data_IF_486095171273
#
_entry.id   IF_486095171273
#
_cell.length_a   1.000
_cell.length_b   1.000
_cell.length_c   1.000
_cell.angle_alpha   90.00
_cell.angle_beta   90.00
_cell.angle_gamma   90.00
#
_symmetry.space_group_name_H-M   'P 1'
#
loop_
_entity.id
_entity.type
_entity.pdbx_description
1 polymer ?
#
# COMPACT_ATOMS: atom_id res chain seq x y z
N UNK A 1 3.34 19.33 -18.78
CA UNK A 1 4.23 18.88 -19.50
C UNK A 1 3.33 17.38 -19.68
N UNK A 2 3.55 17.07 -20.77
CA UNK A 2 2.31 15.45 -21.48
C UNK A 2 3.26 14.22 -20.57
N UNK A 3 3.04 13.93 -19.93
CA UNK A 3 3.44 12.16 -19.64
C UNK A 3 3.19 11.71 -21.58
N UNK A 4 4.17 11.19 -21.46
CA UNK A 4 4.26 10.26 -22.88
C UNK A 4 3.91 8.58 -22.72
N UNK A 5 2.87 8.16 -22.78
CA UNK A 5 2.12 6.91 -22.57
C UNK A 5 3.80 6.01 -22.90
N UNK A 6 3.70 4.97 -21.84
CA UNK A 6 4.73 3.94 -21.84
C UNK A 6 4.51 3.10 -23.02
N UNK A 7 5.45 3.64 -23.81
CA UNK A 7 5.54 2.47 -24.82
C UNK A 7 6.30 1.24 -24.31
N UNK A 8 5.59 -0.17 -24.60
CA UNK A 8 5.99 -1.53 -24.27
C UNK A 8 7.40 -1.25 -24.82
N UNK A 9 8.10 -1.22 -24.37
CA UNK A 9 9.78 -1.35 -25.12
C UNK A 9 9.66 -2.82 -25.74
N UNK A 10 9.73 -3.04 -27.23
CA UNK A 10 9.20 -4.29 -27.45
C UNK A 10 10.65 -4.74 -27.82
N UNK A 11 11.08 -5.61 -26.79
CA UNK A 11 12.62 -6.26 -26.01
C UNK A 11 12.44 -7.00 -28.04
N UNK A 12 13.43 -6.91 -28.66
CA UNK A 12 13.50 -7.55 -30.02
C UNK A 12 14.18 -9.18 -29.02
N UNK A 13 13.07 -10.11 -30.41
CA UNK A 13 13.20 -11.57 -30.24
C UNK A 13 14.18 -11.97 -30.20
N UNK A 14 15.51 -11.49 -29.56
CA UNK A 14 16.75 -12.28 -29.73
C UNK A 14 16.62 -13.73 -29.66
N UNK A 15 16.11 -14.34 -29.12
CA UNK A 15 15.66 -15.80 -28.85
C UNK A 15 15.14 -16.32 -30.30
N UNK A 16 13.75 -15.62 -30.67
CA UNK A 16 13.68 -16.60 -32.04
C UNK A 16 14.38 -15.83 -33.04
N UNK A 17 15.19 -14.67 -33.22
CA UNK A 17 15.88 -14.32 -34.75
C UNK A 17 17.48 -15.19 -34.21
N UNK A 18 17.51 -15.36 -32.62
CA UNK A 18 19.27 -16.34 -32.73
C UNK A 18 18.86 -18.03 -33.09
N UNK A 19 17.40 -18.54 -33.31
CA UNK A 19 16.96 -19.71 -33.46
C UNK A 19 17.07 -20.01 -35.02
N UNK A 20 16.53 -18.63 -35.55
CA UNK A 20 16.22 -18.45 -37.08
C UNK A 20 17.84 -18.37 -37.98
N UNK A 21 18.68 -17.48 -37.12
CA UNK A 21 20.25 -17.23 -37.64
C UNK A 21 20.71 -18.61 -37.79
N UNK A 22 20.51 -19.58 -36.59
CA UNK A 22 21.50 -20.87 -36.33
C UNK A 22 20.67 -21.86 -37.48
N UNK A 23 19.82 -22.21 -37.19
CA UNK A 23 19.32 -22.88 -38.45
C UNK A 23 19.16 -22.47 -39.66
N UNK A 24 19.57 -20.92 -40.02
CA UNK A 24 19.66 -20.57 -41.45
C UNK A 24 21.32 -21.08 -41.99
N UNK A 25 22.24 -20.79 -40.94
CA UNK A 25 23.43 -20.78 -41.10
C UNK A 25 23.38 -22.25 -41.18
N UNK A 26 22.84 -23.13 -40.56
CA UNK A 26 22.95 -24.81 -40.96
C UNK A 26 22.78 -24.99 -41.92
N UNK A 27 21.80 -24.77 -42.71
CA UNK A 27 20.86 -24.79 -43.82
C UNK A 27 22.00 -24.45 -44.93
N UNK A 28 22.43 -23.25 -44.62
CA UNK A 28 23.25 -22.51 -46.05
C UNK A 28 24.60 -23.32 -46.35
N UNK A 29 24.91 -23.47 -44.62
CA UNK A 29 26.49 -24.20 -44.79
C UNK A 29 26.37 -25.77 -45.36
N UNK A 30 25.33 -26.41 -45.26
CA UNK A 30 25.27 -27.53 -45.57
C UNK A 30 24.45 -27.65 -47.43
N UNK A 31 24.13 -26.70 -47.87
CA UNK A 31 23.79 -26.32 -49.20
C UNK A 31 25.58 -26.12 -49.67
N UNK A 32 26.22 -25.50 -49.00
CA UNK A 32 27.59 -25.10 -49.82
C UNK A 32 28.37 -26.44 -49.43
N UNK A 33 28.46 -27.45 -49.13
CA UNK A 33 28.69 -28.93 -49.57
C UNK A 33 29.57 -29.29 -47.99
N UNK A 34 28.95 -28.68 -47.58
CA UNK A 34 29.73 -28.95 -45.95
C UNK A 34 29.08 -30.70 -45.13
N UNK A 35 29.85 -31.84 -44.62
CA UNK A 35 29.65 -32.55 -44.41
C UNK A 35 29.43 -32.71 -43.33
N UNK A 36 28.99 -33.65 -42.56
CA UNK A 36 29.38 -34.52 -40.59
C UNK A 36 29.32 -35.54 -40.81
N UNK A 37 30.68 -35.56 -39.72
CA UNK A 37 31.54 -36.97 -40.20
C UNK A 37 30.91 -38.36 -39.86
N UNK A 38 29.77 -37.63 -38.76
CA UNK A 38 28.96 -39.44 -38.94
C UNK A 38 27.95 -39.57 -39.56
N UNK A 39 27.59 -38.64 -40.41
CA UNK A 39 26.47 -38.06 -41.94
C UNK A 39 27.31 -37.71 -43.30
N UNK A 40 28.45 -38.26 -43.95
CA UNK A 40 28.76 -38.00 -45.08
C UNK A 40 27.59 -37.73 -46.33
N UNK A 41 26.66 -38.76 -46.26
CA UNK A 41 25.79 -38.65 -47.33
C UNK A 41 25.21 -37.18 -46.91
N UNK A 42 25.23 -36.18 -46.39
CA UNK A 42 24.05 -34.96 -46.11
C UNK A 42 24.37 -33.97 -47.43
N UNK A 43 26.06 -34.01 -47.91
CA UNK A 43 25.99 -33.62 -49.11
C UNK A 43 24.88 -33.25 -50.33
N UNK A 44 25.01 -34.81 -50.46
CA UNK A 44 24.13 -35.13 -51.76
C UNK A 44 22.91 -35.33 -51.42
N UNK A 45 22.18 -34.73 -50.17
CA UNK A 45 21.07 -34.94 -50.05
C UNK A 45 20.25 -33.84 -50.69
N UNK A 46 18.46 -34.30 -50.04
CA UNK A 46 17.95 -33.36 -50.53
C UNK A 46 17.66 -32.38 -49.41
N UNK A 47 16.81 -31.36 -49.74
CA UNK A 47 16.29 -29.83 -49.09
C UNK A 47 16.17 -30.17 -47.54
N UNK A 48 14.83 -31.54 -47.50
CA UNK A 48 14.35 -32.01 -46.58
C UNK A 48 15.21 -32.63 -45.61
N UNK A 49 16.62 -33.41 -45.91
CA UNK A 49 17.32 -34.51 -45.11
C UNK A 49 18.40 -32.77 -44.61
N UNK A 50 18.32 -31.64 -44.92
CA UNK A 50 19.93 -31.11 -44.77
C UNK A 50 18.79 -29.70 -43.48
N UNK A 51 17.42 -29.89 -43.98
CA UNK A 51 16.67 -29.09 -42.93
C UNK A 51 16.50 -30.02 -41.63
N UNK A 52 16.06 -31.43 -41.30
CA UNK A 52 15.93 -32.58 -40.89
C UNK A 52 17.31 -32.03 -39.31
N UNK A 53 18.52 -31.99 -40.74
CA UNK A 53 20.01 -32.19 -39.91
C UNK A 53 20.36 -30.94 -39.04
N UNK A 54 19.73 -29.65 -39.86
CA UNK A 54 19.03 -28.50 -39.39
C UNK A 54 19.11 -28.36 -37.82
N UNK A 55 17.65 -28.96 -37.69
CA UNK A 55 16.91 -28.78 -36.76
C UNK A 55 17.39 -29.58 -35.71
N UNK A 56 17.89 -30.97 -35.94
CA UNK A 56 18.60 -31.57 -35.15
C UNK A 56 19.90 -31.25 -34.00
N UNK A 57 20.10 -30.17 -34.70
CA UNK A 57 21.12 -29.64 -33.76
C UNK A 57 20.66 -28.68 -32.66
N UNK A 58 19.09 -28.03 -32.67
CA UNK A 58 18.35 -27.90 -30.69
C UNK A 58 18.39 -28.88 -30.51
N UNK A 59 18.48 -29.93 -30.47
CA UNK A 59 18.30 -31.11 -29.69
C UNK A 59 19.42 -31.46 -28.71
N UNK A 60 20.21 -31.20 -27.93
CA UNK A 60 21.06 -32.13 -27.00
C UNK A 60 20.62 -33.67 -27.00
N UNK A 61 21.87 -33.85 -27.57
CA UNK A 61 21.95 -35.60 -27.53
C UNK A 61 20.72 -36.46 -28.74
N UNK A 62 20.51 -35.65 -30.12
CA UNK A 62 19.53 -36.02 -30.80
C UNK A 62 19.57 -36.30 -31.66
N UNK A 63 21.03 -36.41 -32.52
CA UNK A 63 21.79 -37.13 -33.66
C UNK A 63 23.44 -36.98 -33.31
N UNK A 64 23.74 -38.30 -33.29
CA UNK A 64 25.29 -38.18 -33.97
C UNK A 64 25.99 -37.82 -35.32
N UNK A 65 26.14 -36.44 -35.56
CA UNK A 65 26.50 -36.12 -36.77
C UNK A 65 27.93 -36.36 -36.38
N UNK A 66 28.75 -35.79 -35.17
CA UNK A 66 29.85 -35.68 -35.52
C UNK A 66 30.56 -34.29 -36.19
N UNK A 67 31.80 -34.43 -36.49
CA UNK A 67 32.47 -33.00 -36.62
C UNK A 67 32.13 -32.65 -38.48
N UNK A 68 31.82 -30.91 -38.07
CA UNK A 68 31.84 -30.80 -39.59
C UNK A 68 32.90 -30.50 -40.53
N UNK A 69 33.02 -31.14 -41.92
CA UNK A 69 34.37 -31.15 -42.69
C UNK A 69 33.62 -30.99 -43.56
N UNK A 70 34.68 -30.36 -45.22
CA UNK A 70 34.19 -30.81 -46.32
C UNK A 70 33.46 -29.16 -46.55
N UNK A 71 33.73 -28.89 -47.88
CA UNK A 71 33.21 -27.64 -47.93
C UNK A 71 33.96 -26.45 -48.28
N UNK A 72 33.04 -24.93 -48.34
CA UNK A 72 34.11 -24.07 -48.62
C UNK A 72 34.57 -24.08 -47.02
N UNK A 73 34.92 -22.65 -46.97
CA UNK A 73 35.76 -22.36 -45.51
C UNK A 73 34.46 -21.37 -45.11
N UNK A 74 33.24 -20.88 -45.78
CA UNK A 74 32.42 -20.06 -45.10
C UNK A 74 31.29 -20.66 -45.07
N UNK A 75 30.93 -22.13 -45.54
CA UNK A 75 30.25 -22.92 -45.00
C UNK A 75 30.51 -23.56 -43.48
N UNK A 76 31.69 -24.41 -43.36
CA UNK A 76 32.00 -24.53 -42.65
C UNK A 76 32.01 -23.40 -41.17
N UNK A 77 32.78 -22.30 -41.28
CA UNK A 77 32.40 -21.42 -40.16
C UNK A 77 30.74 -21.46 -39.81
N UNK A 78 29.96 -21.78 -40.53
CA UNK A 78 28.17 -21.41 -40.61
C UNK A 78 27.80 -22.34 -40.04
N UNK A 79 28.13 -23.84 -40.52
CA UNK A 79 27.94 -25.06 -39.33
C UNK A 79 28.42 -25.28 -38.24
N UNK A 80 29.65 -24.86 -38.12
CA UNK A 80 30.52 -24.70 -36.60
C UNK A 80 29.55 -23.88 -35.67
N UNK A 81 29.21 -22.40 -36.06
CA UNK A 81 28.71 -21.40 -35.33
C UNK A 81 27.07 -21.42 -35.01
N UNK A 82 26.40 -23.01 -35.77
CA UNK A 82 25.50 -23.36 -35.71
C UNK A 82 25.27 -24.54 -34.57
N UNK A 83 26.20 -25.75 -34.74
CA UNK A 83 26.63 -26.62 -34.60
C UNK A 83 27.03 -26.39 -32.80
N UNK A 84 27.77 -25.04 -32.53
CA UNK A 84 27.50 -25.06 -30.89
C UNK A 84 26.23 -23.89 -30.51
N UNK A 85 26.18 -22.87 -31.21
CA UNK A 85 25.02 -21.77 -30.86
C UNK A 85 23.58 -22.57 -30.60
N UNK A 86 23.47 -23.44 -31.77
CA UNK A 86 22.00 -23.87 -31.42
C UNK A 86 21.32 -24.75 -30.21
N UNK A 87 22.52 -25.80 -29.59
CA UNK A 87 22.56 -26.31 -28.36
C UNK A 87 22.87 -25.40 -26.96
N UNK A 88 23.27 -24.62 -27.31
CA UNK A 88 23.57 -23.25 -26.23
C UNK A 88 22.45 -22.93 -25.79
N UNK A 89 21.86 -21.96 -26.70
CA UNK A 89 20.77 -21.25 -27.29
C UNK A 89 19.37 -22.43 -26.24
N UNK A 90 19.18 -23.45 -27.05
CA UNK A 90 18.05 -24.62 -26.70
C UNK A 90 18.53 -25.14 -25.15
N UNK A 91 19.45 -25.00 -24.32
CA UNK A 91 19.89 -25.48 -23.26
C UNK A 91 19.49 -23.97 -22.38
N UNK A 92 19.48 -22.70 -22.70
CA UNK A 92 19.45 -21.79 -22.26
C UNK A 92 17.85 -21.34 -22.15
N UNK A 93 17.10 -21.35 -22.98
CA UNK A 93 15.75 -21.90 -23.07
C UNK A 93 14.95 -22.15 -22.11
N UNK A 94 15.72 -23.61 -22.03
CA UNK A 94 15.20 -25.08 -21.55
C UNK A 94 15.38 -24.40 -19.86
N UNK A 95 16.54 -24.35 -19.60
CA UNK A 95 17.08 -23.82 -18.42
C UNK A 95 16.11 -22.24 -17.58
N UNK A 96 15.63 -21.39 -18.55
CA UNK A 96 14.99 -20.57 -18.30
C UNK A 96 13.54 -20.96 -17.99
N UNK A 97 12.99 -21.90 -18.69
CA UNK A 97 12.13 -22.65 -19.02
C UNK A 97 11.43 -22.94 -17.27
N UNK A 98 12.50 -24.02 -17.22
CA UNK A 98 12.49 -24.64 -16.04
C UNK A 98 12.45 -23.42 -14.51
N UNK A 99 13.86 -22.65 -14.91
CA UNK A 99 13.45 -21.58 -13.45
C UNK A 99 11.98 -20.78 -13.66
N UNK A 100 11.42 -20.30 -14.75
CA UNK A 100 10.32 -19.48 -14.70
C UNK A 100 9.00 -20.88 -14.42
N UNK A 101 9.09 -21.56 -14.40
CA UNK A 101 7.89 -23.05 -13.94
C UNK A 101 8.46 -23.14 -12.27
N UNK A 102 9.38 -23.19 -12.10
CA UNK A 102 9.87 -22.95 -10.10
C UNK A 102 9.54 -22.36 -10.29
N UNK A 103 9.55 -20.68 -10.68
CA UNK A 103 8.85 -19.68 -9.66
C UNK A 103 7.76 -20.05 -8.54
N UNK A 104 7.88 -20.08 -7.41
CA UNK A 104 7.22 -20.89 -6.41
C UNK A 104 6.12 -19.29 -6.30
N UNK A 105 5.87 -18.16 -6.21
CA UNK A 105 5.04 -16.77 -6.30
C UNK A 105 3.59 -17.40 -7.10
N UNK A 106 4.21 -17.56 -8.80
CA UNK A 106 3.24 -17.56 -9.54
C UNK A 106 2.31 -19.01 -9.07
N UNK A 107 2.55 -20.26 -8.67
CA UNK A 107 1.78 -21.58 -8.54
C UNK A 107 1.11 -21.39 -7.67
N UNK A 108 1.79 -20.69 -6.30
CA UNK A 108 1.49 -19.88 -4.92
C UNK A 108 -0.07 -19.41 -4.86
N UNK A 109 0.32 -18.45 -5.72
CA UNK A 109 -0.84 -17.61 -5.63
C UNK A 109 -2.07 -17.97 -6.82
N UNK A 110 -1.88 -18.87 -7.81
CA UNK A 110 -2.99 -19.69 -8.88
C UNK A 110 -3.23 -20.55 -8.00
N UNK A 111 -3.10 -20.95 -6.90
CA UNK A 111 -4.28 -21.55 -5.74
C UNK A 111 -4.79 -21.30 -4.42
N UNK A 112 -4.53 -19.59 -4.77
CA UNK A 112 -4.97 -19.19 -3.59
C UNK A 112 -6.65 -18.74 -3.90
N UNK A 113 -7.38 -18.90 -2.82
CA UNK A 113 -8.78 -19.12 -2.54
C UNK A 113 -9.03 -18.54 -1.09
N UNK A 114 -9.85 -17.82 -1.33
CA UNK A 114 -10.21 -17.38 0.00
C UNK A 114 -8.85 -16.58 1.29
N UNK A 115 -8.62 -15.69 0.61
CA UNK A 115 -7.52 -14.91 0.92
C UNK A 115 -7.81 -13.08 1.47
N UNK A 116 -7.43 -12.51 1.93
CA UNK A 116 -7.00 -11.23 1.88
C UNK A 116 -5.78 -10.46 1.35
N UNK A 117 -6.38 -9.23 0.39
CA UNK A 117 -5.24 -8.92 -0.58
C UNK A 117 -5.15 -7.33 0.71
N UNK A 118 -4.29 -6.73 0.74
CA UNK A 118 -3.71 -5.88 1.17
C UNK A 118 -2.95 -4.87 0.10
N UNK A 119 -3.73 -3.72 -0.28
CA UNK A 119 -2.68 -3.05 -1.26
C UNK A 119 -1.93 -1.96 -1.06
N UNK A 120 -0.73 -1.82 -1.00
CA UNK A 120 0.16 -0.15 -0.47
C UNK A 120 1.01 -1.67 0.61
N UNK A 121 1.93 -0.78 0.88
CA UNK A 121 3.23 -1.27 2.34
C UNK A 121 3.24 -0.44 3.05
N UNK A 122 2.62 0.50 3.22
CA UNK A 122 3.21 1.50 4.44
C UNK A 122 2.31 0.88 5.59
N UNK A 123 2.59 2.25 6.39
CA UNK A 123 1.67 2.21 8.46
C UNK A 123 0.57 1.29 8.03
N UNK A 124 -0.41 1.89 7.32
CA UNK A 124 -1.27 1.00 7.46
C UNK A 124 -1.78 -0.06 6.97
N UNK A 125 -1.07 -0.45 6.13
CA UNK A 125 -0.84 -1.88 5.98
C UNK A 125 -0.50 -2.56 7.11
N UNK A 126 0.56 -2.06 7.88
CA UNK A 126 1.11 -3.00 8.90
C UNK A 126 0.16 -3.00 10.05
N UNK A 127 -0.84 -1.63 10.33
CA UNK A 127 -1.55 -1.92 11.63
C UNK A 127 -2.69 -2.87 10.74
N UNK A 128 -3.14 -2.88 9.69
CA UNK A 128 -4.14 -3.53 9.15
C UNK A 128 -3.99 -4.86 9.25
N UNK A 129 -2.31 -5.14 9.16
CA UNK A 129 -1.68 -6.81 9.72
C UNK A 129 -1.85 -6.88 11.00
N UNK A 130 -1.17 -5.96 11.79
CA UNK A 130 -1.29 -5.93 13.08
C UNK A 130 -2.65 -6.44 13.59
N UNK A 131 -3.78 -5.64 13.29
CA UNK A 131 -5.57 -5.69 13.48
C UNK A 131 -5.84 -7.43 13.36
N UNK A 132 -5.67 -7.86 11.96
CA UNK A 132 -5.61 -9.28 11.44
C UNK A 132 -5.01 -10.79 12.37
N UNK A 133 -3.95 -10.22 12.54
CA UNK A 133 -3.75 -11.52 13.69
C UNK A 133 -3.54 -11.43 15.20
N UNK A 134 -4.07 -10.38 15.94
CA UNK A 134 -4.57 -10.15 17.00
C UNK A 134 -6.05 -10.68 17.04
N UNK A 135 -6.56 -10.77 16.20
CA UNK A 135 -8.10 -11.69 16.16
C UNK A 135 -7.62 -13.02 15.71
N UNK A 136 -6.45 -13.66 15.62
CA UNK A 136 -6.09 -15.04 15.35
C UNK A 136 -6.15 -15.55 13.71
N UNK A 137 -6.68 -14.10 12.90
CA UNK A 137 -6.95 -14.81 11.79
C UNK A 137 -5.58 -15.32 10.78
N UNK A 138 -5.58 -16.73 10.69
CA UNK A 138 -4.51 -17.25 9.99
C UNK A 138 -4.71 -17.87 8.42
N UNK A 139 -6.02 -16.73 8.10
CA UNK A 139 -5.96 -16.38 6.47
C UNK A 139 -4.80 -15.95 5.98
N UNK A 140 -4.55 -16.74 4.50
CA UNK A 140 -3.58 -16.41 4.01
C UNK A 140 -3.35 -14.93 3.70
N UNK A 141 -2.55 -14.10 3.61
CA UNK A 141 -2.42 -12.83 3.04
C UNK A 141 -1.54 -12.22 2.30
N UNK A 142 -2.02 -11.65 0.88
CA UNK A 142 -1.07 -10.88 -0.27
C UNK A 142 -0.76 -9.30 0.20
N UNK A 143 0.06 -9.31 -0.22
CA UNK A 143 0.65 -7.40 0.21
C UNK A 143 0.71 -7.17 -1.29
N UNK A 144 0.41 -6.38 -1.52
CA UNK A 144 0.54 -5.56 -3.27
C UNK A 144 1.73 -4.50 -3.04
N UNK A 145 2.88 -4.75 -3.05
CA UNK A 145 4.23 -3.36 -3.13
C UNK A 145 4.23 -2.72 -4.28
N UNK A 146 3.96 -1.28 -4.22
CA UNK A 146 4.64 -0.28 -4.92
C UNK A 146 6.06 -0.30 -5.21
N UNK A 147 6.63 0.03 -4.39
CA UNK A 147 8.45 -0.14 -4.00
C UNK A 147 9.28 -0.47 -4.19
N UNK A 148 8.75 -2.13 -4.48
CA UNK A 148 9.51 -3.39 -4.52
C UNK A 148 10.78 -3.18 -3.05
N UNK A 149 10.94 -2.40 -2.20
CA UNK A 149 11.86 -2.45 -1.03
C UNK A 149 12.17 -3.44 -0.56
N UNK A 150 12.93 -4.11 -0.52
CA UNK A 150 13.28 -5.79 0.12
C UNK A 150 13.23 -5.45 1.62
N UNK A 151 13.47 -4.19 2.27
CA UNK A 151 13.86 -4.33 3.29
C UNK A 151 12.02 -4.40 4.46
N UNK A 152 11.18 -4.25 3.84
CA UNK A 152 9.77 -3.87 3.75
C UNK A 152 9.02 -5.06 3.39
N UNK A 153 9.68 -5.70 2.67
CA UNK A 153 8.92 -7.07 2.15
C UNK A 153 9.53 -8.34 3.13
N UNK A 154 10.41 -8.07 3.48
CA UNK A 154 10.96 -8.97 4.34
C UNK A 154 10.23 -9.04 5.85
N UNK A 155 10.04 -7.71 6.02
CA UNK A 155 9.23 -7.85 7.17
C UNK A 155 7.53 -8.10 7.64
N UNK A 156 7.34 -7.53 6.22
CA UNK A 156 6.32 -8.24 6.38
C UNK A 156 6.24 -10.16 6.34
N UNK A 157 7.27 -10.31 5.21
CA UNK A 157 7.25 -11.96 5.19
C UNK A 157 7.11 -12.27 6.92
N UNK A 158 8.55 -11.72 7.47
CA UNK A 158 8.78 -12.09 8.75
C UNK A 158 7.74 -12.38 9.72
N UNK A 159 7.52 -11.16 9.76
CA UNK A 159 6.32 -10.44 11.25
C UNK A 159 4.98 -11.05 11.13
N UNK A 160 4.43 -11.20 9.44
CA UNK A 160 3.28 -11.30 9.29
C UNK A 160 2.24 -12.44 8.49
N UNK A 161 3.63 -13.76 8.01
CA UNK A 161 4.06 -14.55 7.23
C UNK A 161 3.00 -14.27 6.28
N UNK A 162 3.09 -12.97 5.21
CA UNK A 162 2.42 -12.08 4.46
C UNK A 162 3.53 -12.38 3.32
N UNK A 163 2.51 -12.82 1.92
CA UNK A 163 3.01 -13.18 0.66
C UNK A 163 2.87 -11.71 -0.39
N UNK A 164 4.35 -11.38 -0.29
CA UNK A 164 4.77 -10.05 -0.82
C UNK A 164 4.89 -10.26 -2.60
N UNK A 165 4.02 -8.87 -2.90
CA UNK A 165 4.09 -9.17 -4.43
C UNK A 165 4.34 -7.92 -5.18
N UNK A 166 5.17 -7.73 -5.94
CA UNK A 166 5.35 -6.07 -6.64
C UNK A 166 4.57 -5.96 -8.04
N UNK A 167 3.33 -4.53 -7.92
CA UNK A 167 2.59 -4.82 -9.25
C UNK A 167 1.83 -3.96 -8.83
N UNK A 168 1.54 -3.59 -10.06
CA UNK A 168 0.49 -2.42 -9.60
C UNK A 168 -1.10 -2.70 -9.83
N UNK A 169 -1.82 -2.38 -8.78
CA UNK A 169 -3.09 -3.05 -8.75
C UNK A 169 -3.94 -2.50 -10.24
N UNK A 170 -3.75 -1.24 -10.21
CA UNK A 170 -4.87 -1.11 -11.53
C UNK A 170 -4.69 -2.04 -12.61
N UNK A 171 -3.40 -2.34 -12.85
CA UNK A 171 -3.27 -3.39 -14.04
C UNK A 171 -4.75 -4.35 -14.00
N UNK A 172 -4.92 -4.12 -14.98
CA UNK A 172 -6.09 -5.27 -15.70
C UNK A 172 -5.47 -7.29 -15.05
N UNK A 173 -4.59 -7.21 -15.97
CA UNK A 173 -3.88 -9.04 -16.00
C UNK A 173 -3.27 -8.62 -14.45
N UNK A 174 -2.65 -8.07 -13.76
CA UNK A 174 -2.26 -8.21 -12.14
C UNK A 174 -3.68 -8.33 -11.97
N UNK A 175 -4.55 -7.54 -11.19
CA UNK A 175 -5.60 -8.02 -10.65
C UNK A 175 -6.43 -9.74 -11.01
N UNK A 176 -6.11 -10.23 -12.02
CA UNK A 176 -6.45 -11.52 -12.16
C UNK A 176 -5.09 -12.70 -11.36
N UNK A 177 -3.88 -12.14 -11.70
CA UNK A 177 -3.21 -13.05 -11.11
C UNK A 177 -3.16 -13.17 -9.94
N UNK A 178 -3.45 -12.02 -8.85
CA UNK A 178 -3.95 -12.03 -7.61
C UNK A 178 -5.26 -12.70 -6.55
N UNK A 179 -5.50 -13.11 -8.18
CA UNK A 179 -7.09 -14.14 -8.16
C UNK A 179 -8.61 -13.62 -7.48
N UNK A 180 -8.17 -12.09 -7.75
CA UNK A 180 -9.14 -10.98 -6.52
C UNK A 180 -11.01 -11.26 -6.40
N UNK A 181 -11.28 -11.71 -7.82
CA UNK A 181 -12.40 -13.13 -7.78
C UNK A 181 -12.73 -14.28 -6.68
N UNK A 182 -11.76 -14.47 -5.75
CA UNK A 182 -11.61 -15.20 -4.90
C UNK A 182 -11.42 -14.77 -3.50
N UNK A 183 -10.96 -13.38 -3.49
CA UNK A 183 -10.68 -13.30 -2.18
C UNK A 183 -11.46 -13.00 -1.47
N UNK A 184 -11.62 -12.93 -0.08
CA UNK A 184 -12.24 -12.64 1.21
C UNK A 184 -12.36 -11.21 1.37
N UNK A 185 -11.47 -10.56 1.21
CA UNK A 185 -11.48 -8.88 1.55
C UNK A 185 -10.19 -8.38 0.72
N UNK A 186 -10.47 -7.12 0.25
CA UNK A 186 -9.45 -6.31 -0.55
C UNK A 186 -9.55 -4.96 -0.09
N UNK A 187 -8.04 -4.64 0.64
CA UNK A 187 -8.36 -3.48 1.53
C UNK A 187 -7.10 -2.74 0.07
N UNK A 188 -8.06 -1.15 -0.20
CA UNK A 188 -6.98 -0.70 -1.01
C UNK A 188 -6.46 0.35 0.05
N UNK A 189 -5.14 0.66 0.83
CA UNK A 189 -4.52 1.31 1.56
C UNK A 189 -3.38 2.36 1.03
N UNK A 190 -3.30 2.26 -0.48
CA UNK A 190 -2.52 3.47 -0.67
C UNK A 190 -2.77 4.36 -0.21
N UNK A 191 -2.03 5.78 -0.14
CA UNK A 191 -2.07 7.45 0.26
C UNK A 191 -2.75 8.06 -1.31
N UNK A 192 -2.34 7.67 -2.33
CA UNK A 192 -2.74 7.90 -3.46
C UNK A 192 -3.96 7.82 -3.45
N UNK A 193 -5.21 8.65 -3.22
CA UNK A 193 -7.16 8.03 -3.14
C UNK A 193 -7.01 7.66 -4.53
N UNK A 194 -6.73 8.60 -5.59
CA UNK A 194 -7.47 8.35 -7.03
C UNK A 194 -6.89 7.09 -7.44
N UNK A 195 -5.38 6.45 -6.92
CA UNK A 195 -5.20 5.43 -7.41
C UNK A 195 -6.42 4.10 -7.08
N UNK A 196 -6.50 4.24 -5.34
CA UNK A 196 -7.00 3.35 -4.39
C UNK A 196 -8.93 3.11 -5.75
N UNK A 197 -9.27 4.71 -6.06
CA UNK A 197 -10.90 4.44 -6.35
C UNK A 197 -10.51 4.05 -7.69
N UNK A 198 -9.37 3.89 -8.78
CA UNK A 198 -9.00 3.68 -9.84
C UNK A 198 -9.23 1.87 -9.78
N UNK A 199 -8.36 1.61 -8.84
CA UNK A 199 -8.44 0.08 -8.50
C UNK A 199 -9.38 -0.85 -8.59
N UNK A 200 -10.36 0.07 -7.80
CA UNK A 200 -11.23 -0.25 -6.80
C UNK A 200 -12.85 -0.43 -8.15
N UNK A 201 -12.71 0.44 -9.11
CA UNK A 201 -13.66 0.82 -10.46
C UNK A 201 -13.17 -0.63 -11.31
N UNK A 202 -11.31 -0.77 -11.39
CA UNK A 202 -11.06 -2.06 -12.01
C UNK A 202 -11.32 -3.52 -11.67
N UNK A 203 -11.92 -3.30 -10.10
CA UNK A 203 -11.92 -4.78 -9.70
C UNK A 203 -13.82 -4.68 -10.00
N UNK A 204 -14.49 -3.93 -9.71
CA UNK A 204 -15.89 -3.77 -9.76
C UNK A 204 -16.20 -4.24 -11.41
N UNK A 205 -15.79 -3.86 -12.58
CA UNK A 205 -15.91 -4.08 -13.77
C UNK A 205 -15.62 -5.06 -14.23
N UNK A 206 -14.67 -6.35 -13.51
CA UNK A 206 -14.33 -7.19 -13.73
C UNK A 206 -15.10 -8.63 -12.60
N UNK A 207 -14.91 -8.55 -11.84
CA UNK A 207 -15.52 -8.96 -10.99
C UNK A 207 -17.35 -8.74 -10.11
N UNK A 208 -18.47 -8.32 -10.95
CA UNK A 208 -19.53 -8.18 -10.56
C UNK A 208 -20.07 -8.44 -9.32
N UNK A 209 -20.33 -7.40 -8.09
CA UNK A 209 -20.33 -8.30 -6.53
C UNK A 209 -19.35 -8.55 -5.78
N UNK A 210 -18.38 -7.99 -6.34
CA UNK A 210 -16.93 -7.74 -5.63
C UNK A 210 -16.95 -6.98 -4.69
N UNK A 211 -17.94 -5.30 -4.38
CA UNK A 211 -17.71 -4.33 -4.41
C UNK A 211 -17.57 -4.54 -2.39
N UNK A 212 -18.67 -5.42 -2.09
CA UNK A 212 -18.68 -5.80 -0.26
C UNK A 212 -17.44 -6.24 0.08
N UNK A 213 -16.63 -6.58 -0.83
CA UNK A 213 -15.71 -6.86 -0.22
C UNK A 213 -14.08 -6.43 -0.27
N UNK A 214 -14.41 -4.81 -0.82
CA UNK A 214 -13.29 -3.61 -1.15
C UNK A 214 -13.17 -3.00 -0.30
N UNK A 215 -12.55 -2.68 0.48
CA UNK A 215 -12.37 -1.53 1.68
C UNK A 215 -10.99 -0.48 0.77
N UNK A 216 -11.91 0.74 0.88
CA UNK A 216 -10.85 2.29 0.56
C UNK A 216 -10.38 2.79 1.61
N UNK A 217 -9.32 2.77 1.19
CA UNK A 217 -8.25 3.94 2.06
C UNK A 217 -8.51 5.37 1.38
N UNK A 218 -9.02 6.36 1.67
CA UNK A 218 -9.16 7.76 0.96
C UNK A 218 -8.29 8.46 2.10
N UNK A 219 -7.33 8.99 1.83
CA UNK A 219 -6.68 9.95 2.54
C UNK A 219 -7.25 11.29 2.28
N UNK A 220 -8.34 12.23 1.59
CA UNK A 220 -8.75 13.05 1.51
C UNK A 220 -10.00 12.95 1.75
N UNK A 221 -10.90 13.57 2.69
CA UNK A 221 -12.02 13.88 3.48
C UNK A 221 -12.74 14.35 2.37
N UNK A 222 -12.15 15.40 1.63
CA UNK A 222 -12.93 16.48 0.62
C UNK A 222 -12.74 15.69 -0.45
N UNK A 223 -11.99 14.72 -0.87
CA UNK A 223 -12.17 13.86 -1.96
C UNK A 223 -13.11 13.02 -1.92
N UNK A 224 -12.86 12.15 -0.57
CA UNK A 224 -13.71 11.38 -0.31
C UNK A 224 -15.83 11.84 -0.32
N UNK A 225 -15.64 13.37 0.03
CA UNK A 225 -17.19 13.44 0.00
C UNK A 225 -17.44 13.83 -1.52
N UNK A 226 -16.32 14.35 -2.25
CA UNK A 226 -16.90 14.46 -3.82
C UNK A 226 -17.38 13.51 -4.57
N UNK A 227 -16.81 11.89 -4.09
CA UNK A 227 -17.15 10.84 -4.52
C UNK A 227 -18.26 10.11 -4.07
N UNK A 228 -18.67 10.49 -2.72
CA UNK A 228 -19.90 9.79 -2.53
C UNK A 228 -20.78 9.54 -2.84
N UNK A 229 -21.58 10.21 -4.34
CA UNK A 229 -22.71 9.83 -5.68
C UNK A 229 -21.73 8.89 -6.40
N UNK A 230 -21.05 8.31 -6.21
CA UNK A 230 -19.82 7.15 -7.83
C UNK A 230 -20.68 6.11 -7.27
N UNK A 231 -20.36 5.26 -8.12
CA UNK A 231 -20.91 3.76 -8.44
C UNK A 231 -19.26 3.13 -7.26
N UNK A 232 -18.33 3.72 -7.54
CA UNK A 232 -17.62 2.80 -6.55
C UNK A 232 -18.14 3.02 -4.64
N UNK A 233 -18.58 4.31 -4.99
CA UNK A 233 -18.33 4.71 -3.13
C UNK A 233 -20.05 4.10 -2.69
N UNK A 234 -20.92 3.59 -3.68
CA UNK A 234 -22.39 3.31 -3.39
C UNK A 234 -22.14 1.64 -2.67
N UNK A 235 -20.76 1.17 -3.66
CA UNK A 235 -20.96 -0.52 -3.92
C UNK A 235 -19.92 -1.15 -2.62
N UNK A 236 -18.03 0.13 -2.24
CA UNK A 236 -17.33 -0.17 -1.29
C UNK A 236 -17.38 0.23 -0.20
N UNK A 237 -17.04 -0.08 0.46
CA UNK A 237 -16.65 0.39 1.78
C UNK A 237 -15.28 1.43 1.96
N UNK A 238 -15.67 2.54 2.19
CA UNK A 238 -14.36 3.90 2.40
C UNK A 238 -14.43 4.28 3.53
N UNK A 239 -12.97 4.64 3.77
CA UNK A 239 -12.61 5.16 5.22
C UNK A 239 -11.54 5.97 5.04
N UNK A 240 -11.44 7.14 5.97
CA UNK A 240 -10.25 7.88 6.28
C UNK A 240 -9.74 7.56 7.65
N UNK A 241 -8.31 7.35 7.81
CA UNK A 241 -7.83 7.10 8.64
C UNK A 241 -7.49 8.05 10.14
N UNK A 242 -7.71 9.38 9.46
CA UNK A 242 -8.26 10.18 10.77
C UNK A 242 -9.38 10.60 11.28
N UNK A 243 -10.66 10.28 10.38
CA UNK A 243 -11.62 10.17 10.89
C UNK A 243 -11.58 8.73 11.89
N UNK A 244 -11.17 7.76 11.30
CA UNK A 244 -11.32 6.46 12.28
C UNK A 244 -10.61 6.67 13.42
N UNK A 245 -9.42 7.08 13.65
CA UNK A 245 -8.65 7.54 14.86
C UNK A 245 -9.73 8.69 15.89
N UNK A 246 -10.42 9.60 15.49
CA UNK A 246 -10.87 10.82 15.82
C UNK A 246 -11.70 10.19 16.51
N UNK A 247 -12.77 9.14 15.70
CA UNK A 247 -14.01 8.49 16.33
C UNK A 247 -13.57 7.62 17.78
N UNK A 248 -12.32 7.16 17.42
CA UNK A 248 -11.69 6.35 18.61
C UNK A 248 -11.70 6.91 19.62
N UNK A 249 -11.07 7.82 19.79
CA UNK A 249 -10.23 9.05 20.94
C UNK A 249 -11.43 9.92 21.09
N UNK A 250 -12.22 10.29 20.53
CA UNK A 250 -13.73 10.61 20.98
C UNK A 250 -14.32 10.04 21.98
N UNK A 251 -14.67 8.55 21.50
CA UNK A 251 -15.94 7.65 21.49
C UNK A 251 -14.80 7.07 23.55
N UNK A 252 -13.60 6.46 22.86
CA UNK A 252 -12.98 5.75 23.85
C UNK A 252 -12.22 6.51 25.19
N UNK A 253 -11.88 7.61 25.38
CA UNK A 253 -11.27 8.88 25.47
C UNK A 253 -11.95 9.83 26.38
N UNK A 254 -12.54 10.85 25.41
CA UNK A 254 -13.07 11.71 25.64
C UNK A 254 -14.64 11.95 26.55
N UNK A 255 -15.64 10.97 25.76
CA UNK A 255 -16.78 10.82 26.17
C UNK A 255 -16.98 10.41 27.33
N UNK A 256 -16.52 9.20 27.52
CA UNK A 256 -16.14 9.05 29.06
C UNK A 256 -16.00 10.05 30.49
N UNK A 257 -15.13 10.62 30.10
CA UNK A 257 -14.45 12.13 30.88
C UNK A 257 -16.02 13.44 30.82
N UNK A 258 -16.26 13.68 29.70
CA UNK A 258 -17.85 14.60 29.38
C UNK A 258 -19.18 13.81 30.28
N UNK A 259 -18.85 13.30 30.75
CA UNK A 259 -20.49 12.15 31.53
C UNK A 259 -19.93 12.19 33.10
N UNK A 260 -18.62 12.11 33.12
CA UNK A 260 -18.13 12.23 34.41
C UNK A 260 -18.00 13.63 34.98
N UNK A 261 -18.22 14.87 34.11
CA UNK A 261 -17.94 16.27 34.59
C UNK A 261 -19.63 16.79 34.47
N UNK A 262 -19.50 17.48 36.03
CA UNK A 262 -20.83 18.20 36.23
C UNK A 262 -21.25 19.98 35.26
N UNK A 263 -19.95 20.29 34.97
CA UNK A 263 -20.33 21.37 33.87
C UNK A 263 -19.97 20.92 32.83
N UNK A 264 -20.68 21.31 31.35
CA UNK A 264 -20.44 21.39 29.93
C UNK A 264 -18.52 21.70 29.60
N UNK A 265 -17.85 20.51 28.56
CA UNK A 265 -16.33 20.95 28.57
C UNK A 265 -16.07 22.06 27.99
N UNK A 266 -14.61 22.39 28.48
CA UNK A 266 -13.94 23.36 27.72
C UNK A 266 -12.84 22.84 26.85
N UNK A 267 -12.57 22.54 25.55
CA UNK A 267 -12.02 21.58 24.52
C UNK A 267 -11.04 22.12 23.87
N UNK A 268 -9.36 21.88 24.75
CA UNK A 268 -8.64 23.15 23.50
C UNK A 268 -7.84 22.20 22.31
N UNK A 269 -8.25 21.88 21.37
CA UNK A 269 -7.60 21.65 19.99
C UNK A 269 -5.89 22.25 19.79
N UNK A 270 -4.98 21.83 20.47
CA UNK A 270 -3.70 22.28 19.62
C UNK A 270 -3.24 21.86 18.52
N UNK A 271 -3.60 22.51 17.31
CA UNK A 271 -3.00 22.06 16.00
C UNK A 271 -4.36 21.75 15.42
N UNK A 272 -4.90 22.19 14.19
CA UNK A 272 -6.01 22.41 13.76
C UNK A 272 -5.71 21.59 12.37
N UNK A 273 -4.90 20.44 12.14
CA UNK A 273 -4.57 20.03 10.51
C UNK A 273 -5.51 18.97 10.75
N UNK A 274 -5.55 17.85 9.84
CA UNK A 274 -6.44 16.76 9.43
C UNK A 274 -6.69 15.88 10.85
N UNK A 275 -6.56 15.72 11.87
CA UNK A 275 -6.79 15.09 12.54
C UNK A 275 -7.66 16.16 13.66
N UNK A 276 -7.07 17.24 14.00
CA UNK A 276 -7.78 18.35 15.09
C UNK A 276 -8.83 18.32 14.43
N UNK A 277 -9.40 18.40 12.98
CA UNK A 277 -10.59 18.98 12.24
C UNK A 277 -11.80 17.36 12.43
N UNK A 278 -10.97 16.25 12.25
CA UNK A 278 -11.67 14.89 11.92
C UNK A 278 -12.10 15.17 13.88
N UNK A 279 -11.37 15.72 14.69
CA UNK A 279 -11.73 15.19 16.31
C UNK A 279 -12.85 16.33 16.88
N UNK A 280 -12.60 17.79 16.03
CA UNK A 280 -13.78 18.37 16.31
C UNK A 280 -15.10 18.00 15.33
N UNK A 281 -15.08 17.49 14.18
CA UNK A 281 -16.29 16.88 13.93
C UNK A 281 -16.96 16.27 14.36
N UNK A 282 -15.83 14.54 14.70
CA UNK A 282 -17.01 13.96 16.07
C UNK A 282 -17.28 14.47 17.05
N UNK A 283 -16.78 15.31 17.83
CA UNK A 283 -16.99 15.73 19.13
C UNK A 283 -18.70 16.52 19.07
N UNK A 284 -18.84 17.39 17.42
CA UNK A 284 -19.99 17.63 16.96
C UNK A 284 -20.89 17.24 17.11
N UNK A 285 -20.54 15.55 16.51
CA UNK A 285 -21.47 14.41 15.85
C UNK A 285 -22.46 13.87 16.98
N UNK A 286 -21.52 13.05 18.17
CA UNK A 286 -21.36 12.78 19.21
C UNK A 286 -21.34 13.52 20.43
N UNK A 287 -20.96 14.40 21.12
CA UNK A 287 -21.11 15.01 22.09
C UNK A 287 -21.41 16.52 22.17
N UNK A 288 -22.14 17.18 21.15
CA UNK A 288 -21.89 18.16 21.19
C UNK A 288 -23.19 18.97 21.81
N UNK A 289 -24.13 18.23 23.00
CA UNK A 289 -24.39 18.16 24.21
C UNK A 289 -24.02 18.95 25.09
N UNK A 290 -22.88 18.37 25.14
CA UNK A 290 -21.67 18.16 26.35
C UNK A 290 -20.57 19.30 26.58
N UNK A 291 -20.54 20.22 25.43
CA UNK A 291 -19.48 20.70 25.13
C UNK A 291 -20.05 22.29 25.35
N UNK A 292 -19.17 22.98 25.77
CA UNK A 292 -19.31 24.70 26.10
C UNK A 292 -18.42 25.29 25.62
N UNK A 293 -17.17 25.20 25.06
CA UNK A 293 -15.88 25.81 24.66
C UNK A 293 -15.12 25.53 24.00
N UNK A 294 -15.23 25.16 22.61
CA UNK A 294 -14.06 24.81 22.04
C UNK A 294 -12.88 26.19 21.08
N UNK A 295 -11.44 25.51 21.62
CA UNK A 295 -10.25 26.54 21.92
C UNK A 295 -9.45 25.99 20.50
N UNK A 296 -9.19 26.45 19.47
CA UNK A 296 -8.72 26.50 18.53
C UNK A 296 -7.44 26.87 18.46
N UNK A 297 -6.27 25.93 18.52
CA UNK A 297 -4.54 26.50 18.19
C UNK A 297 -4.34 26.52 17.32
N UNK A 298 -4.06 26.66 16.16
CA UNK A 298 -2.59 26.54 15.00
C UNK A 298 -2.01 27.59 14.30
N UNK A 299 -1.14 27.47 13.67
CA UNK A 299 0.10 28.60 13.33
C UNK A 299 -0.81 29.22 12.34
N UNK A 300 -1.75 28.57 11.83
CA UNK A 300 -3.00 29.49 10.74
C UNK A 300 -3.95 29.15 11.24
N UNK A 301 -4.32 29.56 11.93
CA UNK A 301 -5.98 28.78 12.70
C UNK A 301 -6.93 29.35 11.65
N UNK A 302 -7.25 30.75 11.71
CA UNK A 302 -8.27 31.46 10.77
C UNK A 302 -8.96 30.68 9.16
N UNK A 303 -7.51 30.28 8.82
CA UNK A 303 -6.93 30.01 7.31
C UNK A 303 -7.81 28.45 7.43
N UNK A 304 -7.50 27.39 8.32
CA UNK A 304 -8.05 25.98 9.01
C UNK A 304 -9.13 25.82 8.87
N UNK A 305 -9.67 26.85 10.01
CA UNK A 305 -11.18 26.85 10.08
C UNK A 305 -11.76 27.11 8.92
N UNK A 306 -11.29 28.14 8.20
CA UNK A 306 -11.96 29.02 6.55
C UNK A 306 -12.38 27.42 5.89
N UNK A 307 -11.32 26.34 5.95
CA UNK A 307 -10.95 25.53 5.19
C UNK A 307 -11.84 24.27 4.92
N UNK A 308 -11.91 24.23 7.55
CA UNK A 308 -13.10 23.27 7.58
C UNK A 308 -14.43 23.49 7.67
N UNK A 309 -15.18 25.04 7.53
CA UNK A 309 -15.84 25.63 7.45
C UNK A 309 -16.59 25.03 5.52
N UNK A 310 -15.94 25.00 4.71
CA UNK A 310 -15.98 24.34 2.72
C UNK A 310 -16.69 22.74 3.80
N UNK A 311 -16.08 22.33 4.36
CA UNK A 311 -15.83 20.55 4.80
C UNK A 311 -17.44 20.46 5.34
N UNK A 312 -17.58 20.78 6.72
CA UNK A 312 -18.25 20.82 7.43
C UNK A 312 -18.95 22.13 7.95
N UNK A 313 -19.77 21.62 8.46
CA UNK A 313 -21.16 22.94 9.08
C UNK A 313 -20.92 22.65 10.69
N UNK A 314 -19.82 23.89 11.33
CA UNK A 314 -20.17 24.01 12.46
C UNK A 314 -21.28 24.30 12.90
N UNK A 315 -21.76 23.64 14.32
CA UNK A 315 -22.88 23.87 15.55
C UNK A 315 -22.44 25.15 16.18
N UNK A 316 -23.67 26.29 15.95
CA UNK A 316 -23.57 26.95 16.84
C UNK A 316 -23.83 27.05 18.47
N UNK A 317 -24.23 25.67 18.98
CA UNK A 317 -24.30 25.35 20.17
C UNK A 317 -23.32 25.43 21.16
N UNK A 318 -22.27 25.95 20.70
CA UNK A 318 -20.65 26.04 21.86
C UNK A 318 -20.10 27.31 21.52
N UNK A 319 -19.77 27.30 22.25
CA UNK A 319 -18.34 28.95 21.89
C UNK A 319 -17.46 28.65 21.10
N UNK A 320 -16.79 28.95 20.05
CA UNK A 320 -15.75 28.62 19.78
C UNK A 320 -14.67 29.57 19.79
N UNK A 321 -13.54 29.75 20.36
CA UNK A 321 -12.42 30.84 20.10
C UNK A 321 -11.33 30.26 19.24
N UNK A 322 -10.61 31.20 18.58
CA UNK A 322 -9.59 30.65 17.54
C UNK A 322 -8.40 31.24 17.93
N UNK A 323 -7.27 30.79 18.18
CA UNK A 323 -5.87 31.26 18.83
C UNK A 323 -4.66 30.97 17.38
N UNK A 324 -4.00 31.73 16.86
CA UNK A 324 -2.72 31.34 16.09
C UNK A 324 -2.08 31.55 17.05
N UNK A 325 -0.74 30.77 17.00
CA UNK A 325 0.26 30.94 17.18
C UNK A 325 1.11 29.29 17.18
N UNK A 326 2.20 29.48 17.60
CA UNK A 326 2.63 28.13 18.29
C UNK A 326 2.60 27.50 19.78
N UNK A 327 2.50 26.02 19.26
CA UNK A 327 1.93 25.66 20.78
C UNK A 327 3.25 25.20 21.80
N UNK A 328 4.54 25.93 21.70
CA UNK A 328 5.20 25.78 22.39
C UNK A 328 5.61 27.15 22.77
N UNK A 329 4.84 28.19 22.06
CA UNK A 329 5.37 29.80 22.95
C UNK A 329 4.43 29.86 23.82
N UNK A 330 4.73 30.52 25.24
CA UNK A 330 4.10 30.57 26.02
C UNK A 330 3.02 32.11 25.86
N UNK A 331 2.84 32.76 25.28
CA UNK A 331 2.53 34.10 24.78
C UNK A 331 0.60 33.34 24.16
N UNK A 332 0.70 32.26 23.46
CA UNK A 332 -0.29 31.74 22.97
C UNK A 332 -1.57 30.83 24.00
N UNK A 333 -0.66 30.41 25.11
CA UNK A 333 -1.27 30.20 26.54
C UNK A 333 -1.81 31.02 27.42
N UNK A 334 -0.89 32.51 27.45
CA UNK A 334 -1.72 33.63 28.09
C UNK A 334 -2.95 34.06 27.47
N UNK A 335 -2.56 34.24 26.03
CA UNK A 335 -4.44 34.67 25.36
C UNK A 335 -5.41 33.31 26.00
N UNK A 336 -5.17 32.26 25.24
CA UNK A 336 -6.13 30.89 25.65
C UNK A 336 -7.07 31.77 27.35
N UNK A 337 -5.51 31.68 28.44
CA UNK A 337 -5.92 31.91 29.52
C UNK A 337 -6.98 33.16 29.76
N UNK A 338 -6.73 34.31 29.57
CA UNK A 338 -7.06 35.66 29.47
C UNK A 338 -8.69 35.85 28.94
N UNK A 339 -9.15 34.81 27.70
CA UNK A 339 -10.72 34.71 26.78
C UNK A 339 -10.86 33.64 27.52
N UNK A 340 -10.31 32.40 28.05
CA UNK A 340 -11.60 31.41 28.18
C UNK A 340 -11.00 31.04 29.61
N UNK A 341 -11.44 30.59 30.62
CA UNK A 341 -11.26 29.43 31.51
C UNK A 341 -10.80 28.01 31.64
N UNK A 342 -9.79 27.61 31.84
CA UNK A 342 -9.41 26.30 31.64
C UNK A 342 -8.59 26.05 32.74
N UNK A 343 -8.85 26.05 33.98
CA UNK A 343 -8.59 25.80 35.22
C UNK A 343 -9.40 24.55 35.72
N UNK A 344 -10.48 24.48 35.20
CA UNK A 344 -11.91 23.38 35.79
C UNK A 344 -11.28 21.87 35.38
N UNK A 345 -11.88 20.59 36.34
CA UNK A 345 -11.89 19.48 35.68
C UNK A 345 -12.79 18.91 34.38
N UNK A 346 -13.54 20.11 34.25
CA UNK A 346 -14.01 20.10 32.70
C UNK A 346 -13.39 20.42 31.36
N UNK A 347 -11.46 20.77 31.77
CA UNK A 347 -11.14 21.10 30.72
C UNK A 347 -10.61 20.00 30.01
N UNK A 348 -10.53 19.83 28.54
CA UNK A 348 -9.51 18.52 27.90
C UNK A 348 -8.76 19.60 27.03
N UNK A 349 -7.56 18.56 27.37
CA UNK A 349 -6.51 19.46 25.90
C UNK A 349 -6.01 18.56 25.32
N UNK A 350 -6.25 18.58 23.72
CA UNK A 350 -5.75 17.44 22.50
C UNK A 350 -4.92 18.14 22.12
N UNK A 351 -3.51 17.78 22.08
CA UNK A 351 -2.20 18.06 21.57
C UNK A 351 -1.60 17.21 20.31
N UNK A 352 -2.39 17.71 19.23
CA UNK A 352 -2.48 17.45 17.90
C UNK A 352 -1.94 17.90 16.89
N UNK A 353 -0.74 18.28 16.88
CA UNK A 353 0.46 18.31 15.96
C UNK A 353 1.48 17.92 15.50
N UNK A 354 1.77 18.09 14.48
CA UNK A 354 2.51 16.94 13.57
C UNK A 354 3.78 17.25 14.70
N UNK A 355 4.01 17.61 15.73
CA UNK A 355 5.68 17.58 16.18
C UNK A 355 5.47 16.80 17.57
N UNK A 356 5.84 15.84 17.72
CA UNK A 356 5.32 14.58 19.02
C UNK A 356 6.32 14.81 20.23
N UNK A 357 7.43 15.60 20.04
CA UNK A 357 8.31 15.82 20.88
C UNK A 357 7.72 17.43 21.61
N UNK A 358 7.15 18.48 21.00
CA UNK A 358 6.25 18.94 21.44
C UNK A 358 5.41 18.89 21.84
N UNK A 359 3.95 18.11 21.65
CA UNK A 359 2.69 17.92 21.70
C UNK A 359 3.29 16.98 23.25
N UNK A 360 4.42 16.04 23.64
CA UNK A 360 4.32 15.37 24.69
C UNK A 360 5.07 15.99 25.71
N UNK A 361 6.29 17.25 25.61
CA UNK A 361 6.59 18.18 26.08
C UNK A 361 5.36 19.32 26.78
N UNK A 362 4.74 19.82 25.96
CA UNK A 362 3.68 20.93 26.17
C UNK A 362 2.29 20.25 26.97
N UNK A 363 2.44 18.62 27.01
CA UNK A 363 1.63 18.11 27.76
C UNK A 363 1.86 18.18 29.10
N UNK A 364 3.06 17.77 29.51
CA UNK A 364 3.97 17.88 30.72
C UNK A 364 3.44 19.01 31.61
N UNK A 365 3.83 20.12 30.83
CA UNK A 365 3.46 21.78 31.59
C UNK A 365 2.36 22.05 31.44
N UNK A 366 1.33 21.17 30.36
CA UNK A 366 -0.21 21.54 30.59
C UNK A 366 -0.38 20.70 31.96
N UNK A 367 -0.15 19.24 32.60
CA UNK A 367 -0.53 18.75 33.72
C UNK A 367 0.00 18.87 34.92
N UNK A 368 1.45 19.81 34.90
CA UNK A 368 1.73 19.68 35.83
C UNK A 368 0.89 21.67 36.40
N UNK A 369 0.49 22.12 35.35
CA UNK A 369 -0.45 23.50 35.56
C UNK A 369 -1.96 22.88 35.96
N UNK A 370 -2.44 22.23 35.19
CA UNK A 370 -3.68 21.85 35.46
C UNK A 370 -3.78 20.49 36.10
N UNK A 371 -3.38 20.13 36.64
CA UNK A 371 -3.83 18.85 37.43
C UNK A 371 -4.91 17.67 37.25
N UNK A 372 -6.35 18.69 36.95
CA UNK A 372 -7.56 18.06 37.41
C UNK A 372 -8.14 17.93 35.93
N UNK A 373 -6.94 18.47 34.65
CA UNK A 373 -7.73 18.67 33.68
C UNK A 373 -7.41 17.29 32.65
N UNK A 374 -7.82 16.84 31.50
CA UNK A 374 -7.21 15.78 30.87
C UNK A 374 -6.50 16.17 30.01
N UNK A 375 -5.54 15.78 29.80
CA UNK A 375 -4.05 16.06 28.77
C UNK A 375 -3.81 14.84 28.08
N UNK A 376 -4.08 15.20 26.40
CA UNK A 376 -4.05 13.97 25.84
C UNK A 376 -2.99 14.48 24.41
N UNK A 377 -1.82 13.77 24.35
CA UNK A 377 -0.72 13.73 23.55
C UNK A 377 -0.92 13.15 22.44
N UNK A 378 -0.80 13.22 21.42
CA UNK A 378 -0.99 12.64 19.70
C UNK A 378 0.72 12.21 19.56
N UNK A 379 0.80 11.07 19.07
CA UNK A 379 1.97 10.33 17.99
C UNK A 379 1.43 9.54 17.02
N UNK A 380 2.56 9.68 16.22
CA UNK A 380 2.04 9.73 14.87
C UNK A 380 2.16 7.59 14.68
N UNK A 381 3.26 6.95 15.54
CA UNK A 381 3.17 5.70 16.26
C UNK A 381 3.54 5.65 17.13
N UNK A 382 3.44 4.15 17.56
CA UNK A 382 3.44 3.87 19.27
C UNK A 382 4.76 3.78 19.86
N UNK A 383 4.86 4.50 20.56
CA UNK A 383 5.83 4.76 21.56
C UNK A 383 6.02 4.69 22.87
N UNK A 384 6.38 3.26 22.97
CA UNK A 384 7.04 3.22 24.54
C UNK A 384 7.36 4.39 25.05
N UNK A 385 8.30 5.06 24.66
CA UNK A 385 8.67 6.47 25.67
C UNK A 385 7.42 7.16 26.37
N UNK A 386 6.77 7.63 24.92
CA UNK A 386 5.60 8.60 25.15
C UNK A 386 4.21 7.79 26.11
N UNK A 387 3.77 6.31 25.96
CA UNK A 387 3.43 5.65 26.84
C UNK A 387 4.02 5.74 28.29
N UNK A 388 5.22 5.45 28.59
CA UNK A 388 5.51 5.49 29.85
C UNK A 388 5.45 7.04 30.10
N UNK A 389 6.32 7.84 29.80
CA UNK A 389 5.74 8.58 30.52
C UNK A 389 4.50 9.52 30.60
N UNK A 390 3.62 9.26 29.77
CA UNK A 390 2.20 9.00 29.71
C UNK A 390 1.53 8.54 31.10
N UNK A 391 1.54 7.65 31.74
CA UNK A 391 1.40 6.56 32.66
C UNK A 391 2.11 7.46 33.82
N UNK A 392 3.21 7.77 34.32
CA UNK A 392 4.13 8.53 35.20
C UNK A 392 3.41 10.07 35.50
N UNK A 393 3.19 10.42 34.52
CA UNK A 393 2.05 12.04 34.64
C UNK A 393 1.09 12.01 34.36
N UNK A 394 0.30 10.88 34.21
CA UNK A 394 -1.34 10.76 33.64
C UNK A 394 -1.64 11.34 32.64
N UNK A 395 -0.96 11.22 31.59
CA UNK A 395 -1.04 12.12 30.30
C UNK A 395 -1.68 10.92 29.16
N UNK A 396 -3.19 11.45 29.03
CA UNK A 396 -3.30 9.90 27.66
C UNK A 396 -2.87 10.72 26.62
N UNK A 397 -1.34 9.61 26.19
CA UNK A 397 -0.82 9.21 25.26
C UNK A 397 -1.25 8.26 23.99
N UNK A 398 -1.76 9.22 22.73
CA UNK A 398 -2.55 8.23 21.48
C UNK A 398 -1.71 8.00 20.29
N UNK A 399 -1.47 7.29 19.88
CA UNK A 399 -0.84 6.58 18.41
C UNK A 399 -2.12 7.00 17.23
N UNK A 400 -1.64 7.28 16.38
CA UNK A 400 -2.67 7.30 15.20
C UNK A 400 -3.06 6.21 14.78
N UNK A 401 -1.67 5.46 14.54
CA UNK A 401 -2.03 3.79 13.78
C UNK A 401 -2.28 2.92 15.30
N UNK A 402 -2.36 3.21 16.27
CA UNK A 402 -2.38 2.47 17.32
C UNK A 402 -4.49 2.66 17.39
N UNK A 403 -4.68 3.63 17.05
CA UNK A 403 -6.53 4.53 17.10
C UNK A 403 -7.01 3.67 15.91
N UNK A 404 -6.35 3.93 14.67
CA UNK A 404 -7.27 2.61 13.70
C UNK A 404 -6.92 1.95 13.93
N UNK A 405 -5.76 1.18 14.17
CA UNK A 405 -5.71 -0.61 14.44
C UNK A 405 -6.71 -0.83 15.38
N UNK A 406 -7.30 -0.11 16.50
CA UNK A 406 -8.22 -0.74 17.55
C UNK A 406 -9.54 -0.58 16.99
N UNK A 407 -9.86 0.73 16.34
CA UNK A 407 -11.23 0.85 15.51
C UNK A 407 -11.69 0.22 14.28
N UNK A 408 -10.84 -0.39 13.44
CA UNK A 408 -10.94 -1.21 12.93
C UNK A 408 -11.97 -1.86 13.20
N UNK A 409 -13.39 -1.65 11.85
CA UNK A 409 -14.77 -2.33 11.61
C UNK A 409 -14.58 -4.01 11.95
N UNK A 410 -14.94 -4.78 13.24
CA UNK A 410 -14.72 -6.31 13.02
C UNK A 410 -15.66 -7.04 12.20
N UNK A 411 -16.21 -6.41 11.38
CA UNK A 411 -16.40 -7.39 10.07
C UNK A 411 -15.66 -7.08 8.71
N UNK A 412 -14.83 -6.62 8.77
CA UNK A 412 -13.45 -6.55 8.06
C UNK A 412 -12.75 -7.27 8.20
N UNK A 413 -12.33 -7.57 9.99
CA UNK A 413 -11.14 -8.54 9.88
C UNK A 413 -11.96 -10.47 10.13
N UNK A 414 -12.99 -10.00 10.04
CA UNK A 414 -13.51 -11.22 10.65
C UNK A 414 -13.08 -12.44 9.11
N UNK A 415 -12.39 -13.56 9.76
CA UNK A 415 -12.16 -14.72 8.67
C UNK A 415 -13.56 -15.08 8.16
#
# INVERSE_FOLDING_TARGET
MPHEPYSPQRKFPWRTAGALFFLVSAMVGFEMGVAVSERPEIVDSGFLTKAYYSLSLFVVGGVDLGTPYGGSFIGRALVWTAYFGAPILAASTLITALLRALDPQTWYLRRLRDHIILVGDGELTMSTLRALRKQGSHVPVVVVSNSGERIVADELKQNFGAMVVTGDISNAFFIEQLRAKFARRIFLLEDNSLRSYEAAAGLLERAPGIGDRVIIHCASLRFMRSMDNTAVAQRCEIFNTYHLAASGLVRSQMLPQFRDTSAKDVVILAGFGRFGQTVLEELQKSALGELDTVVIIDRDAHRRVLVADEQMEFSGAYRRELFEGDIAHPEVWERVQRTVDISGDNTVFVLGTGREEENLRMSLWLRQKYPGAMVISRTTRESLFASEVGREHNITSVSITQLVEENLPPHWLRP
#
